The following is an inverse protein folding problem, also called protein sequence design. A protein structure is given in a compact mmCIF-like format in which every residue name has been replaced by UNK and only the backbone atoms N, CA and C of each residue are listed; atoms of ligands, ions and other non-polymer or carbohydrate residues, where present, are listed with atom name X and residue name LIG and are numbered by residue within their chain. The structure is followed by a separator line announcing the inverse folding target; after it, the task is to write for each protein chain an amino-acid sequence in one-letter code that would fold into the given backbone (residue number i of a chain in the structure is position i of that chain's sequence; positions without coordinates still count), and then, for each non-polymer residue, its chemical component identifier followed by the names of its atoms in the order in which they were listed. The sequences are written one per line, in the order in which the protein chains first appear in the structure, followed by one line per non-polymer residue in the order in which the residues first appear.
data_IF_467458343491
#
_entry.id   IF_467458343491
#
_cell.length_a   1.000
_cell.length_b   1.000
_cell.length_c   1.000
_cell.angle_alpha   90.00
_cell.angle_beta   90.00
_cell.angle_gamma   90.00
#
_symmetry.space_group_name_H-M   'P 1'
#
loop_
_entity.id
_entity.type
_entity.pdbx_description
1 polymer ?
#
# COMPACT_ATOMS: atom_id res chain seq x y z
N UNK A 1 3.73 54.57 38.05
CA UNK A 1 3.67 53.27 37.49
C UNK A 1 2.28 52.33 36.66
N UNK A 2 2.26 53.05 35.73
CA UNK A 2 1.52 52.70 34.19
C UNK A 2 1.98 52.03 32.96
N UNK A 3 3.32 52.41 32.90
CA UNK A 3 4.16 52.03 31.52
C UNK A 3 4.35 50.06 31.87
N UNK A 4 4.23 49.68 33.17
CA UNK A 4 3.89 48.34 33.43
C UNK A 4 3.13 47.29 33.04
N UNK A 5 1.35 48.15 33.04
CA UNK A 5 0.18 47.47 32.78
C UNK A 5 0.34 47.67 31.32
N UNK A 6 0.40 48.74 30.49
CA UNK A 6 0.10 49.11 28.79
C UNK A 6 1.40 47.86 27.67
N UNK A 7 2.68 48.15 28.97
CA UNK A 7 3.58 47.05 28.02
C UNK A 7 3.52 45.88 27.97
N UNK A 8 2.56 44.91 29.50
CA UNK A 8 2.50 43.91 30.00
C UNK A 8 0.95 43.52 28.63
N UNK A 9 -0.14 44.76 28.62
CA UNK A 9 -0.89 43.93 27.49
C UNK A 9 -0.64 44.02 25.80
N UNK A 10 0.26 45.01 25.77
CA UNK A 10 1.02 45.10 24.32
C UNK A 10 1.83 42.94 24.17
N UNK A 11 2.76 43.02 25.14
CA UNK A 11 2.97 41.65 24.87
C UNK A 11 2.03 40.18 24.87
N UNK A 12 1.36 40.73 25.41
CA UNK A 12 -0.06 39.75 26.22
C UNK A 12 -0.42 39.89 24.55
N UNK A 13 -1.10 40.61 23.96
CA UNK A 13 -1.27 40.61 22.21
C UNK A 13 -0.60 40.08 21.61
N UNK A 14 0.84 40.58 21.62
CA UNK A 14 1.68 39.73 20.22
C UNK A 14 1.63 38.07 20.72
N UNK A 15 1.88 37.75 22.36
CA UNK A 15 2.03 36.13 22.00
C UNK A 15 0.68 35.81 21.69
N UNK A 16 -0.29 36.15 22.04
CA UNK A 16 -2.07 35.59 21.12
C UNK A 16 -2.40 35.84 20.13
N UNK A 17 -1.20 36.62 19.37
CA UNK A 17 -1.42 36.73 17.74
C UNK A 17 -0.29 35.97 17.68
N UNK A 18 0.77 35.65 17.82
CA UNK A 18 1.47 34.49 17.20
C UNK A 18 1.07 33.20 17.48
N UNK A 19 0.25 33.00 18.23
CA UNK A 19 -0.13 31.63 18.56
C UNK A 19 -1.22 31.50 17.55
N UNK A 20 -1.98 32.24 17.28
CA UNK A 20 -3.19 32.16 16.32
C UNK A 20 -2.50 32.39 15.05
N UNK A 21 -1.18 32.34 14.40
CA UNK A 21 -0.58 31.81 13.45
C UNK A 21 -0.03 31.15 13.17
N UNK A 22 0.32 30.16 14.36
CA UNK A 22 0.61 28.43 14.33
C UNK A 22 -0.04 27.46 13.77
N UNK A 23 -1.13 27.89 14.27
CA UNK A 23 -2.54 27.04 13.56
C UNK A 23 -2.62 27.48 12.17
N UNK A 24 -1.53 27.31 11.63
CA UNK A 24 -1.75 26.61 9.76
C UNK A 24 -1.89 24.92 10.08
N UNK A 25 -3.26 24.86 10.06
CA UNK A 25 -3.63 23.41 9.85
C UNK A 25 -2.29 22.56 9.23
N UNK A 26 -2.35 21.80 9.90
CA UNK A 26 -1.11 20.25 8.86
C UNK A 26 -2.60 20.11 8.20
N UNK A 27 -2.68 20.49 6.73
CA UNK A 27 -3.12 20.18 5.88
C UNK A 27 -2.42 18.79 5.16
N UNK A 28 -2.57 17.61 6.48
CA UNK A 28 -2.28 16.11 6.23
C UNK A 28 -3.31 15.77 4.70
N UNK A 29 -2.99 16.16 3.63
CA UNK A 29 -3.49 15.90 2.33
C UNK A 29 -4.78 15.38 3.00
N UNK A 30 -5.50 16.22 2.98
CA UNK A 30 -7.38 16.05 3.14
C UNK A 30 -7.55 15.55 2.06
N UNK A 31 -8.10 14.52 1.45
CA UNK A 31 -8.69 13.54 0.33
C UNK A 31 -10.06 14.04 0.45
N UNK A 32 -10.44 14.30 -0.51
CA UNK A 32 -12.19 14.49 -0.60
C UNK A 32 -12.86 13.13 -0.63
N UNK A 33 -13.86 13.16 0.26
CA UNK A 33 -14.79 11.99 0.44
C UNK A 33 -15.88 11.60 -0.42
N UNK A 34 -15.47 12.12 -1.75
CA UNK A 34 -16.17 11.61 -2.70
C UNK A 34 -15.93 9.98 -2.92
N UNK A 35 -16.67 9.12 -3.14
CA UNK A 35 -16.35 7.78 -3.95
C UNK A 35 -16.39 8.37 -5.02
N UNK A 36 -15.38 7.75 -6.24
CA UNK A 36 -15.23 7.33 -7.50
C UNK A 36 -16.12 5.98 -7.72
N UNK A 37 -17.47 6.18 -8.58
CA UNK A 37 -18.17 5.50 -8.83
C UNK A 37 -17.95 4.21 -9.48
N UNK A 38 -17.01 4.38 -10.37
CA UNK A 38 -16.07 3.19 -11.17
C UNK A 38 -15.17 2.51 -10.58
N UNK A 39 -14.71 2.81 -9.29
CA UNK A 39 -14.23 2.06 -8.31
C UNK A 39 -14.98 1.27 -7.88
N UNK A 40 -14.83 -0.03 -8.07
CA UNK A 40 -15.74 -1.15 -7.58
C UNK A 40 -14.84 -2.49 -6.51
N UNK A 41 -13.24 -2.12 -6.97
CA UNK A 41 -12.51 -3.07 -5.58
C UNK A 41 -11.32 -2.50 -5.95
N UNK A 42 -10.44 -2.93 -4.88
CA UNK A 42 -8.94 -2.48 -4.59
C UNK A 42 -8.29 -3.91 -4.45
N UNK A 43 -7.08 -3.78 -4.98
CA UNK A 43 -6.03 -5.28 -5.16
C UNK A 43 -5.00 -4.50 -3.91
N UNK A 44 -4.87 -4.42 -2.65
CA UNK A 44 -3.52 -4.02 -1.85
C UNK A 44 -2.40 -5.18 -2.07
N UNK A 45 -1.56 -4.95 -2.40
CA UNK A 45 -0.50 -6.03 -1.86
C UNK A 45 -0.29 -6.13 -0.46
N UNK A 46 -0.88 -7.19 0.43
CA UNK A 46 -0.87 -7.13 1.43
C UNK A 46 0.57 -6.78 1.99
N UNK A 47 0.85 -5.58 2.90
CA UNK A 47 1.17 -5.40 3.59
C UNK A 47 1.99 -6.53 4.66
N UNK A 48 2.74 -7.47 4.39
CA UNK A 48 3.05 -8.41 5.31
C UNK A 48 3.98 -9.50 4.53
N UNK A 49 5.46 -9.64 4.26
CA UNK A 49 5.82 -10.55 4.29
C UNK A 49 5.63 -12.19 4.74
N UNK A 50 4.55 -12.24 4.09
CA UNK A 50 3.91 -13.55 5.01
C UNK A 50 4.66 -14.77 3.98
N UNK A 51 5.10 -15.64 4.77
CA UNK A 51 5.71 -16.31 4.07
C UNK A 51 4.98 -17.54 3.93
N UNK A 52 4.89 -17.98 2.64
CA UNK A 52 4.27 -19.73 1.99
C UNK A 52 4.91 -20.94 2.18
N UNK A 53 4.73 -21.49 3.22
CA UNK A 53 5.80 -22.88 2.89
C UNK A 53 5.13 -23.19 1.50
N UNK A 54 6.51 -23.11 0.75
CA UNK A 54 6.92 -23.96 -0.84
C UNK A 54 6.64 -25.55 -0.83
N UNK A 55 6.26 -25.65 -1.53
CA UNK A 55 6.47 -27.44 -1.77
C UNK A 55 7.65 -27.56 -2.88
N UNK A 56 7.46 -28.38 -3.87
CA UNK A 56 8.15 -28.89 -4.76
C UNK A 56 8.13 -27.45 -5.31
N UNK A 57 9.07 -26.68 -5.91
CA UNK A 57 9.11 -25.59 -6.96
C UNK A 57 10.49 -24.82 -7.41
N UNK A 58 10.40 -24.28 -8.68
CA UNK A 58 11.48 -24.01 -9.16
C UNK A 58 11.27 -22.58 -9.53
N UNK A 59 12.06 -21.39 -9.56
CA UNK A 59 12.18 -20.28 -10.30
C UNK A 59 11.45 -19.94 -11.15
N UNK A 60 11.64 -21.13 -12.66
CA UNK A 60 10.42 -21.26 -13.55
C UNK A 60 9.14 -21.43 -13.28
N UNK A 61 8.89 -22.33 -12.46
CA UNK A 61 7.42 -22.49 -12.20
C UNK A 61 6.93 -21.43 -10.75
N UNK A 62 7.78 -20.87 -10.56
CA UNK A 62 7.44 -20.00 -9.14
C UNK A 62 6.40 -18.55 -10.33
N UNK A 63 5.56 -18.58 -9.25
CA UNK A 63 4.08 -17.05 -9.75
C UNK A 63 5.33 -15.88 -9.84
N UNK A 64 5.35 -14.99 -10.88
CA UNK A 64 5.80 -14.00 -10.97
C UNK A 64 5.39 -12.74 -9.71
N UNK A 65 6.23 -12.13 -9.53
CA UNK A 65 5.96 -11.00 -8.40
C UNK A 65 6.29 -11.87 -7.12
N UNK A 66 6.10 -12.97 -7.29
CA UNK A 66 6.44 -13.85 -6.32
C UNK A 66 8.60 -13.55 -5.68
N UNK A 67 8.48 -13.89 -4.37
CA UNK A 67 9.83 -13.68 -3.96
C UNK A 67 10.30 -15.34 -2.84
N UNK A 68 11.57 -16.19 -3.40
CA UNK A 68 11.40 -17.55 -3.44
C UNK A 68 13.06 -17.36 -2.53
N UNK A 69 12.93 -17.75 -1.20
CA UNK A 69 13.70 -17.82 -0.24
C UNK A 69 14.15 -18.93 0.31
N UNK A 70 15.60 -19.50 0.64
CA UNK A 70 16.04 -20.57 1.45
C UNK A 70 15.26 -20.65 2.96
N UNK A 71 15.39 -21.62 3.37
CA UNK A 71 15.09 -22.14 5.20
C UNK A 71 16.03 -20.79 6.11
N UNK A 72 16.70 -20.55 5.69
CA UNK A 72 18.02 -19.64 6.38
C UNK A 72 17.15 -17.48 5.99
N UNK A 73 16.47 -17.77 4.94
CA UNK A 73 16.13 -16.55 4.64
C UNK A 73 17.13 -15.82 3.75
N UNK A 74 18.15 -16.34 2.74
CA UNK A 74 18.44 -16.22 1.72
C UNK A 74 17.59 -15.82 0.52
N UNK A 75 17.35 -14.73 -0.42
CA UNK A 75 17.01 -14.74 -1.31
C UNK A 75 17.66 -16.04 -2.68
N UNK A 76 16.16 -16.50 -3.56
CA UNK A 76 16.92 -17.38 -4.39
C UNK A 76 16.71 -16.76 -5.69
N UNK A 77 15.65 -16.53 -5.66
CA UNK A 77 14.96 -15.91 -7.37
C UNK A 77 13.36 -15.56 -6.85
N UNK A 78 13.10 -14.50 -8.01
CA UNK A 78 11.42 -14.19 -8.19
C UNK A 78 11.15 -15.49 -9.51
N UNK A 79 9.22 -15.45 -8.92
CA UNK A 79 9.03 -16.27 -9.96
C UNK A 79 9.26 -15.78 -11.30
N UNK A 80 8.77 -17.12 -12.10
CA UNK A 80 8.98 -16.51 -13.93
C UNK A 80 7.43 -16.69 -14.77
N UNK A 81 6.83 -17.51 -13.47
CA UNK A 81 5.40 -17.89 -14.50
C UNK A 81 4.40 -16.77 -13.91
N UNK A 82 3.78 -16.34 -14.89
CA UNK A 82 2.39 -15.37 -15.16
C UNK A 82 1.05 -16.60 -14.51
N UNK A 83 0.62 -16.19 -13.83
CA UNK A 83 -1.22 -16.74 -13.74
C UNK A 83 -2.20 -16.10 -13.76
N UNK A 84 -1.93 -15.68 -14.63
CA UNK A 84 -3.38 -14.79 -15.13
C UNK A 84 -3.85 -16.22 -16.18
N UNK A 85 -5.33 -15.76 -16.32
CA UNK A 85 -6.27 -17.00 -16.49
C UNK A 85 -6.01 -17.06 -18.34
N UNK A 86 -5.98 -16.40 -18.62
CA UNK A 86 -5.17 -16.42 -20.28
C UNK A 86 -3.78 -17.19 -20.82
N UNK A 87 -2.76 -17.07 -19.87
CA UNK A 87 -1.50 -17.10 -20.50
C UNK A 87 -0.82 -18.28 -19.19
N UNK A 88 -1.50 -19.47 -19.14
CA UNK A 88 -0.55 -20.94 -18.64
C UNK A 88 0.19 -21.45 -19.87
N UNK A 89 1.24 -20.98 -20.66
CA UNK A 89 1.68 -21.29 -21.73
C UNK A 89 3.54 -21.67 -21.22
N UNK A 90 3.32 -21.15 -20.09
CA UNK A 90 5.35 -21.14 -19.82
C UNK A 90 5.28 -22.96 -19.16
N UNK A 91 6.16 -23.86 -20.35
CA UNK A 91 6.78 -25.08 -19.94
C UNK A 91 7.60 -25.07 -19.22
N UNK A 92 7.57 -24.87 -17.60
CA UNK A 92 8.76 -25.38 -16.79
C UNK A 92 9.19 -26.99 -16.30
N UNK A 93 10.32 -27.14 -16.56
CA UNK A 93 10.79 -28.39 -15.74
C UNK A 93 10.01 -28.76 -14.69
N UNK A 94 9.69 -29.97 -14.11
CA UNK A 94 9.31 -30.02 -12.70
C UNK A 94 10.16 -30.43 -11.90
N UNK A 95 11.22 -30.50 -12.11
CA UNK A 95 12.48 -29.87 -11.05
C UNK A 95 12.50 -29.38 -10.28
N UNK A 96 12.63 -29.99 -8.23
CA UNK A 96 12.47 -29.01 -7.48
C UNK A 96 13.84 -27.94 -7.57
N UNK A 97 13.91 -26.82 -6.87
CA UNK A 97 14.91 -26.67 -6.43
C UNK A 97 15.02 -26.68 -4.78
N UNK A 98 15.86 -27.48 -4.36
CA UNK A 98 15.79 -27.76 -2.94
C UNK A 98 16.33 -26.84 -2.10
N UNK A 99 17.26 -25.61 -2.63
CA UNK A 99 17.15 -24.91 -1.32
C UNK A 99 16.25 -23.58 -0.81
N UNK A 100 14.94 -23.95 -1.93
CA UNK A 100 13.71 -23.26 -2.06
C UNK A 100 13.10 -23.81 -0.57
N UNK A 101 12.45 -23.00 0.11
CA UNK A 101 11.48 -23.55 1.50
C UNK A 101 10.76 -22.10 1.76
N UNK A 102 10.65 -21.33 1.07
CA UNK A 102 9.13 -20.76 1.50
C UNK A 102 9.48 -19.33 0.42
N UNK A 103 8.14 -18.80 0.24
CA UNK A 103 8.11 -17.83 -0.84
C UNK A 103 7.65 -16.52 -0.33
N UNK A 104 7.48 -15.61 -0.48
CA UNK A 104 7.03 -13.65 -0.05
C UNK A 104 5.98 -13.80 -1.22
N UNK A 105 4.69 -13.65 -1.15
CA UNK A 105 4.24 -12.76 -2.59
C UNK A 105 3.55 -11.49 -2.24
N UNK A 106 3.40 -10.62 -2.95
CA UNK A 106 2.74 -9.99 -2.96
C UNK A 106 0.97 -10.40 -2.65
N UNK A 107 0.23 -9.73 -1.74
CA UNK A 107 -0.88 -10.15 -1.12
C UNK A 107 -1.71 -9.81 -2.24
N UNK A 108 -2.20 -10.15 -3.21
CA UNK A 108 -3.18 -9.41 -3.91
C UNK A 108 -4.53 -9.64 -3.51
N UNK A 109 -4.97 -9.30 -2.34
CA UNK A 109 -6.48 -9.78 -1.89
C UNK A 109 -7.28 -8.92 -2.39
N UNK A 110 -8.08 -8.91 -3.30
CA UNK A 110 -9.08 -7.95 -3.86
C UNK A 110 -10.40 -7.50 -2.27
N UNK A 111 -10.21 -6.50 -2.34
CA UNK A 111 -11.06 -6.08 -1.26
C UNK A 111 -12.61 -6.78 -1.21
N UNK A 112 -13.13 -7.11 0.15
CA UNK A 112 -14.55 -7.89 0.15
C UNK A 112 -15.50 -6.83 0.01
N UNK A 113 -16.64 -6.64 -0.82
CA UNK A 113 -17.61 -5.62 -1.07
C UNK A 113 -17.32 -4.54 -1.37
N UNK A 114 -18.32 -3.74 -1.89
CA UNK A 114 -18.47 -2.38 -3.06
C UNK A 114 -17.34 -1.68 -1.96
N UNK A 115 -16.39 -0.81 -2.06
CA UNK A 115 -15.46 -0.17 -1.45
C UNK A 115 -16.05 1.41 -1.63
N UNK A 116 -15.97 2.44 -1.12
CA UNK A 116 -16.00 3.76 -1.25
C UNK A 116 -14.93 4.44 -0.80
N UNK A 117 -14.52 5.01 -1.73
CA UNK A 117 -13.03 5.33 -2.14
C UNK A 117 -12.75 6.05 -3.35
N UNK A 118 -11.80 7.02 -3.39
CA UNK A 118 -11.31 7.15 -4.76
C UNK A 118 -9.75 7.56 -5.00
N UNK A 119 -8.68 8.13 -5.40
CA UNK A 119 -8.14 7.51 -6.23
C UNK A 119 -6.61 8.52 -4.81
N UNK A 120 -6.87 9.68 -4.39
CA UNK A 120 -6.63 10.27 -3.11
C UNK A 120 -6.41 9.71 -2.32
N UNK A 121 -7.73 9.24 -1.56
CA UNK A 121 -8.29 8.59 -0.53
C UNK A 121 -7.84 6.87 -0.42
N UNK A 122 -7.74 6.58 -1.17
CA UNK A 122 -7.01 5.36 -2.00
C UNK A 122 -5.52 4.84 -0.88
N UNK A 123 -5.55 3.73 -0.77
CA UNK A 123 -4.30 3.23 -0.05
C UNK A 123 -2.91 3.06 -1.11
N UNK A 124 -1.52 4.04 -0.48
CA UNK A 124 -0.42 4.02 -1.47
C UNK A 124 -0.21 2.61 -1.44
N UNK A 125 0.53 1.87 -2.78
CA UNK A 125 0.89 0.86 -3.27
C UNK A 125 -0.66 -0.17 -3.90
N UNK A 126 -1.67 0.27 -3.12
CA UNK A 126 -2.98 -0.64 -3.51
C UNK A 126 -3.53 0.14 -4.94
N UNK A 127 -3.82 -0.68 -6.10
CA UNK A 127 -4.59 -0.69 -7.37
C UNK A 127 -5.86 -0.86 -7.60
N UNK A 128 -6.76 -0.03 -7.78
CA UNK A 128 -7.91 -0.09 -7.79
C UNK A 128 -8.38 -0.24 -9.32
N UNK A 129 -9.99 -1.01 -9.43
CA UNK A 129 -10.20 -1.29 -10.86
C UNK A 129 -12.03 -1.33 -10.48
N UNK A 130 -12.28 -1.16 -11.65
CA UNK A 130 -14.00 -0.86 -12.16
C UNK A 130 -14.77 -2.48 -12.31
N UNK A 131 -15.46 -2.66 -12.27
CA UNK A 131 -16.61 -3.99 -11.72
C UNK A 131 -15.92 -5.24 -13.21
N UNK A 132 -15.39 -4.62 -14.22
CA UNK A 132 -15.12 -5.68 -15.18
C UNK A 132 -13.66 -5.72 -15.39
N UNK A 133 -12.91 -5.23 -14.41
CA UNK A 133 -11.54 -5.27 -13.73
C UNK A 133 -10.87 -4.38 -14.54
N UNK A 134 -10.99 -3.02 -15.37
CA UNK A 134 -10.04 -2.32 -15.67
C UNK A 134 -9.62 -0.88 -15.17
N UNK A 135 -8.10 -0.95 -14.85
CA UNK A 135 -7.53 -0.58 -14.26
C UNK A 135 -7.94 1.10 -14.18
N UNK A 136 -7.92 1.71 -12.96
CA UNK A 136 -8.76 3.17 -12.87
C UNK A 136 -7.55 4.20 -12.30
N UNK A 137 -6.86 3.51 -11.09
CA UNK A 137 -5.60 4.11 -10.43
C UNK A 137 -5.23 3.40 -9.46
N UNK A 138 -3.90 3.89 -8.99
CA UNK A 138 -3.12 3.56 -7.71
C UNK A 138 -3.74 4.55 -6.36
N UNK A 139 -3.39 3.72 -5.27
CA UNK A 139 -3.88 5.30 -4.02
C UNK A 139 -2.83 5.45 -4.16
N UNK A 140 -3.18 7.10 -3.54
CA UNK A 140 -2.44 8.58 -2.87
C UNK A 140 -1.87 8.39 -1.54
N UNK A 141 -2.72 7.93 -0.63
CA UNK A 141 -2.68 7.81 0.96
C UNK A 141 -1.89 6.89 1.05
N UNK A 142 -1.27 7.57 1.92
CA UNK A 142 0.13 7.01 2.79
C UNK A 142 -1.26 6.59 4.39
N UNK A 143 -1.38 5.01 4.06
CA UNK A 143 -2.77 4.84 5.08
C UNK A 143 -1.54 3.94 6.60
N UNK A 144 -1.80 4.65 7.31
CA UNK A 144 -1.80 4.37 9.24
C UNK A 144 -2.36 3.45 8.70
N UNK A 145 -1.51 2.20 9.12
CA UNK A 145 -2.56 0.97 9.69
C UNK A 145 -2.46 1.28 11.16
N UNK A 146 -3.96 1.67 11.44
CA UNK A 146 -4.67 1.60 12.75
C UNK A 146 -4.79 0.32 12.73
#
# INVERSE_FOLDING_TARGET
MAFNKVALLILFAIFAGTILLLSEVDAANACPRNCNPSIQYGRCPKSGNKKFKVGCTNCCSGTEGCNYYSANGTFICEGQTKKTIEETNKACPRNCNPRIAYSICPGNKRSEGRICTNCCAGSKGCNYYTVDGTFVCEGESKVDSS
#
